data_IF_607220082166
#
_entry.id   IF_607220082166
#
_cell.length_a   1.000
_cell.length_b   1.000
_cell.length_c   1.000
_cell.angle_alpha   90.00
_cell.angle_beta   90.00
_cell.angle_gamma   90.00
#
_symmetry.space_group_name_H-M   'P 1'
#
loop_
_entity.id
_entity.type
_entity.pdbx_description
1 polymer ?
#
# COMPACT_ATOMS: atom_id res chain seq x y z
N UNK A 1 13.28 -2.86 -11.57
CA UNK A 1 13.45 -2.06 -10.97
C UNK A 1 12.55 -2.60 -9.22
N UNK A 2 13.34 -2.36 -8.27
CA UNK A 2 12.56 -3.09 -6.99
C UNK A 2 11.25 -2.50 -6.63
N UNK A 3 10.26 -2.92 -6.55
CA UNK A 3 8.75 -2.09 -6.36
C UNK A 3 9.12 -1.69 -4.88
N UNK A 4 9.09 -0.82 -4.55
CA UNK A 4 9.74 0.06 -3.42
C UNK A 4 8.53 -0.26 -1.88
N UNK A 5 9.39 -0.10 -1.37
CA UNK A 5 8.97 -0.47 0.04
C UNK A 5 7.71 -0.01 0.63
N UNK A 6 6.42 -0.86 0.97
CA UNK A 6 5.23 -0.49 1.30
C UNK A 6 5.42 0.37 2.63
N UNK A 7 6.37 0.18 3.92
CA UNK A 7 6.43 1.03 4.70
C UNK A 7 6.95 2.44 4.10
N UNK A 8 8.10 2.42 2.77
CA UNK A 8 8.61 3.62 2.68
C UNK A 8 7.61 4.19 1.68
N UNK A 9 6.79 3.88 1.22
CA UNK A 9 5.43 4.25 0.26
C UNK A 9 4.44 4.84 1.27
N UNK A 10 4.52 4.18 2.43
CA UNK A 10 2.92 4.85 3.74
C UNK A 10 4.07 5.98 4.10
N UNK A 11 5.35 6.11 4.04
CA UNK A 11 6.16 7.22 5.54
C UNK A 11 5.94 6.60 6.67
N UNK A 12 6.13 5.15 7.18
CA UNK A 12 6.14 4.99 8.00
C UNK A 12 7.14 4.00 8.98
N UNK A 13 7.21 3.39 10.05
CA UNK A 13 8.09 2.62 10.21
C UNK A 13 7.84 1.31 10.36
N UNK A 14 8.70 0.19 10.03
CA UNK A 14 8.10 -1.32 9.75
C UNK A 14 7.56 -1.93 11.24
N UNK A 15 8.15 -1.03 11.84
CA UNK A 15 6.97 -1.58 13.44
C UNK A 15 5.79 -0.60 13.42
N UNK A 16 4.84 -0.20 12.33
CA UNK A 16 4.05 0.71 12.84
C UNK A 16 3.04 0.44 13.19
N UNK A 17 2.10 0.55 13.65
CA UNK A 17 0.55 0.20 14.30
C UNK A 17 -0.31 0.44 13.33
N UNK A 18 -1.81 -0.28 13.16
CA UNK A 18 -2.20 -0.28 11.82
C UNK A 18 -3.11 1.37 12.43
N UNK A 19 -3.12 1.90 13.47
CA UNK A 19 -3.34 3.16 13.57
C UNK A 19 -2.55 4.24 12.47
N UNK A 20 -1.05 4.32 13.09
CA UNK A 20 -0.29 5.04 12.10
C UNK A 20 -0.51 4.59 10.26
N UNK A 21 -0.73 3.68 10.22
CA UNK A 21 -0.63 2.75 8.77
C UNK A 21 -2.09 3.41 8.39
N UNK A 22 -3.24 3.42 9.06
CA UNK A 22 -4.43 4.01 9.01
C UNK A 22 -4.44 5.79 8.50
N UNK A 23 -3.30 6.32 9.21
CA UNK A 23 -3.66 7.71 9.65
C UNK A 23 -2.46 8.39 8.16
N UNK A 24 -1.41 7.40 7.97
CA UNK A 24 -0.42 7.56 7.01
C UNK A 24 -1.35 7.41 5.55
N UNK A 25 -1.87 6.36 5.38
CA UNK A 25 -2.85 6.16 4.12
C UNK A 25 -3.96 7.45 3.88
N UNK A 26 -4.01 7.77 4.83
CA UNK A 26 -5.46 8.92 4.58
C UNK A 26 -4.63 9.77 4.18
N UNK A 27 -3.67 10.37 5.10
CA UNK A 27 -2.44 11.87 4.31
C UNK A 27 -2.42 11.53 3.05
N UNK A 28 -2.04 10.25 2.31
CA UNK A 28 -1.48 10.25 1.19
C UNK A 28 -2.59 10.24 0.12
N UNK A 29 -3.53 9.62 0.74
CA UNK A 29 -4.62 9.31 -0.88
C UNK A 29 -5.35 11.07 -0.78
N UNK A 30 -5.61 11.78 0.55
CA UNK A 30 -5.95 12.89 0.52
C UNK A 30 -4.92 14.23 -0.36
N UNK A 31 -4.03 13.63 -0.38
CA UNK A 31 -2.61 14.41 -1.01
C UNK A 31 -2.39 14.27 -2.69
N UNK A 32 -2.66 13.25 -2.73
CA UNK A 32 -2.65 12.33 -4.25
C UNK A 32 -4.01 11.97 -4.71
N UNK A 33 -5.29 12.85 -3.93
CA UNK A 33 -6.48 12.27 -4.86
C UNK A 33 -6.63 12.96 -6.11
N UNK A 34 -7.34 11.85 -6.88
CA UNK A 34 -7.28 12.96 -8.42
C UNK A 34 -8.34 13.93 -8.50
N UNK A 35 -9.86 14.11 -7.30
CA UNK A 35 -10.15 15.37 -7.27
C UNK A 35 -9.12 16.80 -7.04
N UNK A 36 -8.21 16.66 -6.62
CA UNK A 36 -7.44 17.26 -6.04
C UNK A 36 -6.23 17.42 -6.90
N UNK A 37 -6.03 16.21 -7.70
CA UNK A 37 -4.82 16.45 -8.68
C UNK A 37 -5.41 15.97 -10.00
N UNK A 38 -5.72 16.79 -10.70
CA UNK A 38 -6.62 16.46 -12.07
C UNK A 38 -5.31 16.39 -12.57
N UNK A 39 -5.45 14.84 -13.69
CA UNK A 39 -4.71 15.37 -14.88
C UNK A 39 -2.94 14.65 -14.35
N UNK A 40 -2.55 14.26 -13.47
CA UNK A 40 -1.70 14.62 -12.40
C UNK A 40 -1.17 12.80 -12.35
N UNK A 41 -0.65 12.20 -13.66
CA UNK A 41 -0.47 10.54 -13.35
C UNK A 41 0.39 10.28 -12.65
N UNK A 42 1.22 10.86 -11.80
CA UNK A 42 2.26 10.99 -10.88
C UNK A 42 1.52 10.84 -9.59
N UNK A 43 0.53 11.39 -9.55
CA UNK A 43 -0.23 11.21 -7.92
C UNK A 43 -0.92 9.91 -8.30
N UNK A 44 -1.44 9.85 -9.48
CA UNK A 44 -2.37 8.68 -9.75
C UNK A 44 -1.56 8.00 -9.52
N UNK A 45 -0.29 7.25 -9.81
CA UNK A 45 0.63 5.76 -9.46
C UNK A 45 1.24 6.01 -8.10
N UNK A 46 1.28 7.15 -7.23
CA UNK A 46 1.49 7.39 -5.80
C UNK A 46 0.21 6.67 -4.74
N UNK A 47 -0.86 7.06 -5.49
CA UNK A 47 -2.69 6.57 -4.52
C UNK A 47 -2.44 5.18 -4.78
N UNK A 48 -2.69 4.85 -6.22
CA UNK A 48 -1.85 3.56 -5.74
C UNK A 48 -1.47 2.46 -5.62
N UNK A 49 -0.50 3.12 -5.50
CA UNK A 49 0.92 2.19 -3.94
C UNK A 49 0.68 2.69 -3.01
N UNK A 50 0.07 4.22 -2.34
CA UNK A 50 -0.33 3.96 -1.57
C UNK A 50 -1.53 3.10 -0.85
N UNK A 51 -2.44 3.10 -1.43
CA UNK A 51 -3.89 1.96 -1.51
C UNK A 51 -3.40 0.65 -1.00
N UNK A 52 -2.34 -0.30 -1.89
CA UNK A 52 -1.69 -1.35 -2.08
C UNK A 52 -0.82 -1.66 -1.04
N UNK A 53 -0.20 -0.22 -0.20
CA UNK A 53 0.59 -0.71 0.53
C UNK A 53 -0.35 -1.32 1.82
N UNK A 54 -1.42 -0.04 1.99
CA UNK A 54 -2.38 0.24 3.41
C UNK A 54 -3.13 -1.41 3.23
N UNK A 55 -3.47 -1.74 1.85
CA UNK A 55 -4.12 -3.14 1.73
C UNK A 55 -3.09 -4.22 2.46
N UNK A 56 -1.75 -4.39 1.92
CA UNK A 56 -0.90 -5.62 2.53
C UNK A 56 -0.69 -5.40 4.19
N UNK A 57 -0.27 -3.72 4.45
CA UNK A 57 0.10 -3.78 5.42
C UNK A 57 -0.87 -3.78 6.98
N UNK A 58 -1.68 -3.55 6.56
CA UNK A 58 -2.85 -3.36 7.39
C UNK A 58 -3.93 -4.50 7.82
N UNK A 59 -3.43 -5.34 6.87
CA UNK A 59 -3.90 -7.41 7.09
C UNK A 59 -2.38 -7.82 7.62
N UNK A 60 -2.86 -8.14 9.15
CA UNK A 60 -1.99 -8.92 9.37
C UNK A 60 -1.40 -10.90 8.77
N UNK A 61 -2.25 -10.94 8.25
CA UNK A 61 -1.70 -11.95 7.31
C UNK A 61 -0.98 -11.80 6.29
N UNK A 62 -1.62 -10.76 5.21
CA UNK A 62 -0.74 -10.12 4.35
C UNK A 62 0.76 -9.66 4.50
N UNK A 63 0.64 -8.75 5.53
CA UNK A 63 1.55 -7.94 6.17
C UNK A 63 2.62 -9.25 6.42
N UNK A 64 2.54 -10.49 7.42
CA UNK A 64 3.28 -11.24 7.79
C UNK A 64 3.76 -12.22 6.76
N UNK A 65 3.44 -12.33 5.26
CA UNK A 65 3.51 -12.89 4.04
C UNK A 65 4.74 -11.89 3.18
N UNK A 66 4.43 -10.53 3.58
CA UNK A 66 5.22 -9.05 2.98
C UNK A 66 6.39 -9.29 3.61
N UNK A 67 6.72 -9.64 5.03
CA UNK A 67 7.51 -9.32 5.91
C UNK A 67 8.45 -10.52 6.01
N UNK A 68 7.56 -11.66 5.42
CA UNK A 68 8.62 -12.83 4.99
C UNK A 68 9.29 -13.09 3.77
N UNK A 69 8.50 -12.53 2.69
CA UNK A 69 8.77 -13.15 1.25
C UNK A 69 9.05 -11.74 0.40
N UNK A 70 8.59 -10.91 1.12
CA UNK A 70 8.67 -9.04 0.71
C UNK A 70 7.40 -9.12 -0.43
N UNK A 71 8.01 -7.78 -1.50
CA UNK A 71 6.54 -7.90 -2.80
C UNK A 71 6.28 -9.21 -3.29
N UNK A 72 7.11 -10.09 -3.07
CA UNK A 72 6.73 -12.04 -3.52
C UNK A 72 5.53 -12.09 -3.13
N UNK A 73 5.75 -12.06 -1.81
CA UNK A 73 4.54 -12.61 -1.11
C UNK A 73 3.02 -12.39 -1.40
N UNK A 74 2.85 -11.05 -2.00
CA UNK A 74 1.63 -10.71 -1.61
C UNK A 74 1.50 -9.80 -3.53
N UNK A 75 2.30 -10.14 -3.97
CA UNK A 75 2.20 -9.99 -5.62
C UNK A 75 0.84 -10.00 -6.02
N UNK A 76 -0.16 -9.25 -6.67
CA UNK A 76 -1.38 -9.42 -6.34
C UNK A 76 -1.67 -9.99 -8.43
N UNK A 77 -0.49 -9.86 -9.04
CA UNK A 77 -0.07 -10.18 -10.57
C UNK A 77 -0.37 -12.21 -10.03
N UNK A 78 -0.20 -12.70 -9.16
CA UNK A 78 -0.60 -14.31 -8.42
C UNK A 78 -1.58 -14.53 -8.13
N UNK A 79 -2.37 -13.13 -7.25
CA UNK A 79 -3.55 -13.14 -6.94
C UNK A 79 -4.91 -13.02 -7.12
N UNK A 80 -4.97 -12.62 -8.97
CA UNK A 80 -5.91 -11.98 -9.49
C UNK A 80 -7.16 -13.03 -9.21
N UNK A 81 -7.98 -13.45 -8.29
CA UNK A 81 -8.83 -14.47 -8.24
C UNK A 81 -8.95 -14.80 -6.85
N UNK A 82 -10.32 -14.03 -6.04
CA UNK A 82 -11.28 -14.70 -4.98
C UNK A 82 -10.30 -15.29 -3.27
N UNK A 83 -10.68 -14.22 -2.64
CA UNK A 83 -10.96 -14.48 -1.16
C UNK A 83 -11.77 -13.69 -0.73
N UNK A 84 -13.02 -14.01 -1.19
CA UNK A 84 -14.69 -14.00 -0.75
C UNK A 84 -15.68 -14.81 -1.04
N UNK A 85 -16.17 -15.56 -0.35
CA UNK A 85 -16.39 -16.76 0.14
C UNK A 85 -16.12 -17.43 1.03
#
# INVERSE_FOLDING_TARGET
MDKRDFYEILGVAKNASSAELKKAYRRLAMKHHPDRNPDNGAAEAKFKEAKEAYEILSDSQKRAAYDQFGHAGVDSQAGGGGYGG
#
